data_IF_762041232187
#
_entry.id   IF_762041232187
#
_cell.length_a   1.000
_cell.length_b   1.000
_cell.length_c   1.000
_cell.angle_alpha   90.00
_cell.angle_beta   90.00
_cell.angle_gamma   90.00
#
_symmetry.space_group_name_H-M   'P 1'
#
loop_
_entity.id
_entity.type
_entity.pdbx_description
1 polymer ?
#
# COMPACT_ATOMS: atom_id res chain seq x y z
N UNK A 1 -25.33 -11.87 -30.90
CA UNK A 1 -24.55 -12.23 -29.27
C UNK A 1 -23.85 -10.74 -29.57
N UNK A 2 -24.28 -10.15 -28.17
CA UNK A 2 -23.81 -8.84 -27.39
C UNK A 2 -22.20 -8.68 -26.75
N UNK A 3 -21.33 -8.43 -28.12
CA UNK A 3 -19.77 -8.61 -26.90
C UNK A 3 -19.69 -7.54 -26.28
N UNK A 4 -19.75 -8.50 -25.03
CA UNK A 4 -19.55 -7.13 -23.80
C UNK A 4 -17.96 -6.96 -23.88
N UNK A 5 -17.96 -5.25 -23.94
CA UNK A 5 -16.68 -4.96 -24.11
C UNK A 5 -16.04 -4.58 -22.72
N UNK A 6 -15.46 -6.10 -22.31
CA UNK A 6 -14.01 -5.85 -21.20
C UNK A 6 -13.33 -5.14 -21.18
N UNK A 7 -13.52 -4.39 -19.66
CA UNK A 7 -12.34 -3.19 -20.01
C UNK A 7 -11.21 -4.30 -18.63
N UNK A 8 -10.32 -4.11 -18.97
CA UNK A 8 -9.41 -4.52 -18.02
C UNK A 8 -8.70 -3.54 -17.43
N UNK A 9 -8.67 -3.78 -15.81
CA UNK A 9 -7.85 -3.15 -15.10
C UNK A 9 -7.08 -3.60 -14.46
N UNK A 10 -5.08 -3.28 -14.45
CA UNK A 10 -4.54 -3.27 -13.62
C UNK A 10 -3.68 -2.56 -12.80
N UNK A 11 -2.65 -3.05 -11.76
CA UNK A 11 -1.92 -2.61 -10.79
C UNK A 11 -0.72 -3.30 -10.65
N UNK A 12 0.31 -1.96 -10.79
CA UNK A 12 1.60 -2.69 -10.22
C UNK A 12 1.78 -2.89 -8.66
N UNK A 13 2.44 -4.20 -8.11
CA UNK A 13 2.51 -4.37 -7.24
C UNK A 13 4.00 -4.56 -6.89
N UNK A 14 5.10 -4.51 -5.94
CA UNK A 14 4.51 -3.40 -4.71
C UNK A 14 4.01 -1.59 -4.97
N UNK A 15 2.85 -1.67 -4.06
CA UNK A 15 2.74 -0.11 -3.66
C UNK A 15 2.49 0.27 -2.73
N UNK A 16 2.88 1.54 -2.22
CA UNK A 16 2.59 1.94 -1.04
C UNK A 16 1.19 3.23 -1.08
N UNK A 17 1.11 3.29 -0.26
CA UNK A 17 -0.70 4.47 -0.14
C UNK A 17 -0.41 4.90 1.33
N UNK A 18 -1.20 5.87 1.75
CA UNK A 18 -1.12 6.62 2.67
C UNK A 18 -2.93 6.70 3.34
N UNK A 19 -2.68 6.62 4.29
CA UNK A 19 -4.12 6.99 5.08
C UNK A 19 -4.08 7.73 6.48
N UNK A 20 -5.28 8.20 7.10
CA UNK A 20 -5.48 8.57 8.01
C UNK A 20 -5.58 8.39 9.12
N UNK A 21 -5.88 7.05 9.03
CA UNK A 21 -5.94 5.33 10.28
C UNK A 21 -4.90 4.71 9.99
N UNK A 22 -4.27 3.73 10.61
CA UNK A 22 -3.98 2.55 10.63
C UNK A 22 -4.44 1.74 10.01
N UNK A 23 -5.90 1.61 10.40
CA UNK A 23 -7.03 0.56 10.03
C UNK A 23 -7.24 0.87 9.33
N UNK A 24 -7.39 1.84 8.17
CA UNK A 24 -7.55 1.99 6.81
C UNK A 24 -6.79 1.09 6.31
N UNK A 25 -5.81 0.76 6.49
CA UNK A 25 -4.53 0.26 5.57
C UNK A 25 -5.26 -1.76 5.53
N UNK A 26 -5.49 -2.26 6.42
CA UNK A 26 -6.00 -3.28 6.63
C UNK A 26 -7.18 -3.35 5.64
N UNK A 27 -8.21 -2.83 5.60
CA UNK A 27 -9.60 -2.38 4.86
C UNK A 27 -9.38 -2.42 3.94
N UNK A 28 -7.92 -1.62 3.71
CA UNK A 28 -7.54 -1.30 1.97
C UNK A 28 -7.42 -2.31 1.50
N UNK A 29 -6.09 -2.94 1.77
CA UNK A 29 -5.57 -4.25 1.95
C UNK A 29 -6.74 -5.52 1.29
N UNK A 30 -8.00 -5.58 2.49
CA UNK A 30 -8.91 -6.59 2.08
C UNK A 30 -9.82 -5.87 0.87
N UNK A 31 -9.75 -4.65 0.53
CA UNK A 31 -10.76 -4.54 -0.86
C UNK A 31 -10.11 -4.78 -2.34
N UNK A 32 -8.32 -4.33 -2.09
CA UNK A 32 -7.78 -5.08 -3.38
C UNK A 32 -7.85 -6.28 -3.40
N UNK A 33 -7.89 -6.97 -2.24
CA UNK A 33 -7.45 -8.64 -2.23
C UNK A 33 -9.49 -8.99 -3.26
N UNK A 34 -10.00 -8.48 -2.70
CA UNK A 34 -11.98 -8.93 -3.54
C UNK A 34 -11.57 -7.99 -4.75
N UNK A 35 -11.19 -6.75 -5.31
CA UNK A 35 -11.22 -6.49 -6.62
C UNK A 35 -10.46 -7.54 -7.30
N UNK A 36 -9.16 -7.58 -6.97
CA UNK A 36 -8.17 -8.51 -8.08
C UNK A 36 -8.45 -9.75 -7.84
N UNK A 37 -9.38 -10.38 -6.88
CA UNK A 37 -9.88 -11.49 -6.82
C UNK A 37 -8.47 -12.65 -6.09
N UNK A 38 -7.08 -11.69 -5.40
CA UNK A 38 -5.93 -12.71 -5.26
C UNK A 38 -5.32 -12.33 -3.98
N UNK A 39 -5.56 -12.73 -3.22
CA UNK A 39 -4.65 -12.52 -1.85
C UNK A 39 -3.33 -11.17 -1.61
N UNK A 40 -4.04 -9.73 -1.28
CA UNK A 40 -2.52 -8.97 -1.19
C UNK A 40 -2.68 -9.38 0.50
N UNK A 41 -0.79 -8.93 0.52
CA UNK A 41 -0.57 -8.73 1.97
C UNK A 41 -0.25 -7.01 2.24
N UNK A 42 -0.75 -6.62 3.49
CA UNK A 42 -0.98 -5.83 3.70
C UNK A 42 0.39 -5.55 5.33
N UNK A 43 0.94 -4.40 5.31
CA UNK A 43 2.19 -3.70 6.12
C UNK A 43 1.98 -2.50 6.46
N UNK A 44 1.84 -1.75 7.90
CA UNK A 44 2.25 -0.69 7.85
C UNK A 44 3.41 -0.41 8.04
N UNK A 45 3.93 0.88 7.56
CA UNK A 45 5.58 0.98 7.35
C UNK A 45 5.89 2.46 8.34
N UNK A 46 5.34 3.04 8.72
CA UNK A 46 5.59 3.82 9.48
C UNK A 46 4.18 5.67 9.49
N UNK A 47 4.84 6.37 10.20
CA UNK A 47 4.04 7.59 10.61
C UNK A 47 4.79 8.81 9.70
N UNK A 48 3.91 9.59 9.31
CA UNK A 48 4.72 10.57 9.17
C UNK A 48 4.50 12.37 9.47
N UNK A 49 5.18 12.92 9.59
CA UNK A 49 5.42 14.47 9.96
C UNK A 49 3.40 14.92 9.84
N UNK A 50 3.02 14.43 8.92
CA UNK A 50 1.70 15.62 8.72
C UNK A 50 0.06 14.80 9.48
N UNK A 51 0.59 13.50 10.21
CA UNK A 51 -0.24 12.54 10.86
C UNK A 51 -0.87 11.36 10.27
N UNK A 52 -0.15 11.34 8.82
CA UNK A 52 -0.34 10.42 8.08
C UNK A 52 0.12 8.87 8.23
N UNK A 53 -0.49 7.76 8.17
CA UNK A 53 0.24 6.45 7.92
C UNK A 53 0.08 5.69 6.54
N UNK A 54 1.54 5.39 6.54
CA UNK A 54 1.68 4.36 4.92
C UNK A 54 1.77 3.05 5.31
N UNK A 55 1.60 2.46 4.43
CA UNK A 55 1.18 1.12 4.08
C UNK A 55 1.62 0.80 3.05
N UNK A 56 2.41 -1.18 3.08
CA UNK A 56 2.65 -1.33 1.94
C UNK A 56 1.96 -2.16 1.55
N UNK A 57 1.57 -2.56 -0.19
CA UNK A 57 0.42 -3.46 -0.35
C UNK A 57 1.38 -4.61 -1.41
N UNK A 58 1.34 -5.80 -1.30
CA UNK A 58 2.27 -6.40 -1.89
C UNK A 58 1.49 -7.91 -2.55
N UNK A 59 1.96 -8.74 -3.51
CA UNK A 59 1.19 -10.19 -3.53
C UNK A 59 2.46 -10.95 -3.68
N UNK A 60 2.22 -11.91 -2.61
CA UNK A 60 3.08 -13.02 -2.44
C UNK A 60 3.78 -12.97 -0.88
N UNK A 61 4.95 -12.74 -1.03
CA UNK A 61 6.68 -12.48 -0.28
C UNK A 61 6.41 -10.57 0.06
N UNK A 62 6.39 -10.03 1.13
CA UNK A 62 6.56 -8.92 1.70
C UNK A 62 7.89 -8.87 0.81
N UNK A 63 8.11 -7.22 0.08
CA UNK A 63 9.25 -6.89 -0.42
C UNK A 63 10.05 -6.63 1.07
N UNK A 64 11.73 -6.73 0.35
CA UNK A 64 12.96 -6.53 1.62
C UNK A 64 12.52 -4.91 1.69
N UNK A 65 13.39 -4.50 2.62
CA UNK A 65 13.49 -3.48 3.48
C UNK A 65 13.56 -2.36 2.53
N UNK A 66 14.96 -2.44 1.09
CA UNK A 66 15.48 -1.46 0.81
C UNK A 66 14.23 -1.33 -0.70
N UNK A 67 13.89 -2.42 -1.13
CA UNK A 67 12.41 -2.05 -2.00
C UNK A 67 11.32 -0.85 -1.31
N UNK A 68 10.78 -1.49 0.05
CA UNK A 68 9.90 -0.51 0.75
C UNK A 68 10.81 1.01 0.56
N UNK A 69 11.58 1.04 1.34
CA UNK A 69 12.26 2.64 1.06
C UNK A 69 12.87 3.23 -0.11
N UNK A 70 12.91 2.65 -1.30
CA UNK A 70 12.47 3.00 -2.56
C UNK A 70 11.22 3.53 -2.75
N UNK A 71 10.42 2.42 -2.57
CA UNK A 71 8.88 3.05 -2.70
C UNK A 71 8.44 4.95 -2.29
N UNK A 72 8.88 4.52 -1.16
CA UNK A 72 8.60 5.21 0.39
C UNK A 72 9.35 6.56 -0.53
N UNK A 73 11.09 6.64 -0.81
CA UNK A 73 11.52 8.06 -1.44
C UNK A 73 10.83 8.53 -2.87
N UNK A 74 10.47 7.25 -3.44
CA UNK A 74 9.77 7.77 -4.82
C UNK A 74 8.31 8.55 -4.62
N UNK A 75 7.58 8.10 -3.03
CA UNK A 75 6.37 8.32 -2.86
C UNK A 75 6.84 9.89 -1.98
N UNK A 76 7.62 10.56 -1.62
CA UNK A 76 8.29 11.91 -0.87
C UNK A 76 7.71 11.64 0.55
N UNK A 77 8.47 10.53 0.66
CA UNK A 77 7.55 10.08 2.48
C UNK A 77 8.78 10.50 3.49
N UNK A 78 8.24 11.25 4.20
CA UNK A 78 9.47 12.28 5.19
C UNK A 78 8.53 11.23 6.52
N UNK A 79 9.49 10.66 7.49
CA UNK A 79 9.39 10.10 8.33
C UNK A 79 8.99 11.06 9.50
N UNK A 80 8.50 10.92 10.80
CA UNK A 80 8.39 11.58 11.79
C UNK A 80 9.86 11.12 12.09
N UNK A 81 10.45 12.13 12.80
CA UNK A 81 11.57 11.55 13.60
C UNK A 81 11.08 11.38 14.71
N UNK A 82 11.94 9.87 15.29
CA UNK A 82 11.63 9.34 16.63
C UNK A 82 11.94 10.86 17.48
N UNK A 83 10.82 10.73 18.60
CA UNK A 83 11.15 11.86 19.66
C UNK A 83 11.54 10.44 20.59
N UNK A 84 12.82 10.51 20.75
CA UNK A 84 13.39 10.16 22.14
C UNK A 84 12.73 9.94 23.30
N UNK A 85 11.90 9.12 23.60
CA UNK A 85 11.09 8.90 24.34
C UNK A 85 12.23 7.93 25.85
#
# INVERSE_FOLDING_TARGET
>A
MVEINKTTLSADFPIVEKFEDYHEIYHYGCGLSKLFGRKIGDSEIGFCENGLYWGVFYVGRKPNKAVIEQLLSDAEYVPMGDEEF
#
